data_IF_080332533694
#
_entry.id   IF_080332533694
#
_cell.length_a   1.000
_cell.length_b   1.000
_cell.length_c   1.000
_cell.angle_alpha   90.00
_cell.angle_beta   90.00
_cell.angle_gamma   90.00
#
_symmetry.space_group_name_H-M   'P 1'
#
loop_
_entity.id
_entity.type
_entity.pdbx_description
1 polymer ?
#
# COMPACT_ATOMS: atom_id res chain seq x y z
N UNK A 1 21.99 -6.44 -23.87
CA UNK A 1 21.52 -7.15 -23.20
C UNK A 1 20.32 -6.87 -21.70
N UNK A 2 20.44 -5.65 -21.08
CA UNK A 2 19.67 -4.98 -19.93
C UNK A 2 20.56 -5.40 -18.95
N UNK A 3 21.06 -4.71 -17.68
CA UNK A 3 21.90 -4.98 -16.93
C UNK A 3 21.41 -6.36 -15.92
N UNK A 4 22.06 -7.31 -15.47
CA UNK A 4 21.63 -8.38 -14.53
C UNK A 4 20.73 -7.63 -13.67
N UNK A 5 19.19 -8.77 -12.62
CA UNK A 5 18.98 -8.47 -11.86
C UNK A 5 20.28 -7.94 -10.71
N UNK A 6 21.12 -8.57 -10.27
CA UNK A 6 22.11 -8.31 -9.30
C UNK A 6 22.68 -6.77 -9.61
N UNK A 7 22.52 -6.32 -10.91
CA UNK A 7 23.43 -5.24 -10.93
C UNK A 7 22.18 -3.96 -10.40
N UNK A 8 20.45 -4.27 -11.16
CA UNK A 8 19.82 -3.50 -10.85
C UNK A 8 19.67 -3.58 -9.00
N UNK A 9 19.52 -4.30 -8.29
CA UNK A 9 19.34 -4.77 -6.88
C UNK A 9 20.54 -4.36 -6.28
N UNK A 10 21.67 -3.80 -6.80
CA UNK A 10 22.80 -3.16 -6.16
C UNK A 10 22.78 -1.52 -6.79
N UNK A 11 22.38 -1.39 -7.97
CA UNK A 11 22.23 -0.13 -7.86
C UNK A 11 21.30 0.77 -7.03
N UNK A 12 19.83 0.01 -6.69
CA UNK A 12 19.45 0.50 -6.20
C UNK A 12 19.00 0.69 -4.55
N UNK A 13 19.92 -0.38 -3.89
CA UNK A 13 20.50 -0.38 -3.00
C UNK A 13 21.66 0.71 -2.39
N UNK A 14 22.41 0.99 -3.59
CA UNK A 14 23.34 2.14 -3.56
C UNK A 14 22.64 3.35 -3.03
N UNK A 15 21.58 3.56 -4.58
CA UNK A 15 20.94 4.59 -4.53
C UNK A 15 20.10 4.90 -2.90
N UNK A 16 19.34 4.03 -2.47
CA UNK A 16 18.50 3.98 -1.22
C UNK A 16 19.75 4.24 -0.17
N UNK A 17 20.87 3.89 0.16
CA UNK A 17 21.56 4.00 0.94
C UNK A 17 22.33 5.90 1.02
N UNK A 18 22.40 6.09 -0.31
CA UNK A 18 22.94 7.85 -0.16
C UNK A 18 21.76 8.23 0.22
N UNK A 19 20.37 8.00 0.18
CA UNK A 19 19.50 8.93 0.84
C UNK A 19 18.76 8.50 1.69
N UNK A 20 19.28 7.64 2.58
CA UNK A 20 19.37 6.96 4.17
C UNK A 20 18.63 7.97 5.34
N UNK A 21 19.08 9.14 4.76
CA UNK A 21 18.74 9.77 6.17
C UNK A 21 17.28 10.65 5.72
N UNK A 22 17.08 10.62 4.58
CA UNK A 22 15.57 10.96 3.91
C UNK A 22 14.81 10.00 4.26
N UNK A 23 15.25 8.84 3.47
CA UNK A 23 14.38 7.74 3.88
C UNK A 23 13.88 7.40 5.29
N UNK A 24 14.62 7.75 6.29
CA UNK A 24 14.61 6.92 7.37
C UNK A 24 13.97 8.06 8.27
N UNK A 25 13.48 9.40 8.28
CA UNK A 25 12.79 10.57 8.24
C UNK A 25 11.37 10.37 7.74
N UNK A 26 11.37 10.32 6.56
CA UNK A 26 10.05 9.77 5.65
C UNK A 26 9.50 8.53 6.23
N UNK A 27 9.76 7.48 6.53
CA UNK A 27 9.27 6.24 7.35
C UNK A 27 8.74 6.62 8.59
N UNK A 28 9.40 7.42 9.73
CA UNK A 28 9.29 7.91 10.95
C UNK A 28 7.85 8.77 10.42
N UNK A 29 8.18 9.65 9.97
CA UNK A 29 6.90 10.48 9.73
C UNK A 29 5.71 9.67 9.14
N UNK A 30 5.61 9.29 7.86
CA UNK A 30 4.52 8.76 7.87
C UNK A 30 4.26 7.10 8.35
N UNK A 31 5.21 6.79 8.43
CA UNK A 31 4.87 5.73 9.42
C UNK A 31 3.88 5.75 10.72
N UNK A 32 4.56 6.56 11.35
CA UNK A 32 4.02 6.97 12.80
C UNK A 32 2.49 7.88 12.58
N UNK A 33 1.96 8.45 11.46
CA UNK A 33 1.00 8.94 11.48
C UNK A 33 0.32 7.69 10.81
N UNK A 34 0.68 6.92 9.81
CA UNK A 34 -0.72 5.99 9.14
C UNK A 34 -0.20 5.03 10.54
N UNK A 35 0.27 4.29 11.33
CA UNK A 35 0.03 3.40 12.31
C UNK A 35 -0.75 3.89 13.35
N UNK A 36 -0.45 5.18 13.78
CA UNK A 36 -1.60 6.42 14.80
C UNK A 36 -3.22 6.40 14.32
N UNK A 37 -3.33 6.65 13.02
CA UNK A 37 -4.15 6.70 12.51
C UNK A 37 -5.02 5.48 12.42
N UNK A 38 -4.53 3.90 11.18
CA UNK A 38 -5.29 2.62 11.57
C UNK A 38 -5.14 2.56 12.94
N UNK A 39 -4.42 2.88 14.04
CA UNK A 39 -4.65 2.07 15.14
C UNK A 39 -6.16 2.91 16.23
N UNK A 40 -6.20 4.41 15.90
CA UNK A 40 -7.24 4.69 15.78
C UNK A 40 -9.10 4.99 15.14
N UNK A 41 -8.63 4.22 13.62
CA UNK A 41 -9.99 3.27 13.17
C UNK A 41 -10.21 2.42 13.70
N UNK A 42 -9.10 1.47 14.14
CA UNK A 42 -9.04 0.01 14.56
C UNK A 42 -10.25 0.61 15.94
N UNK A 43 -9.65 0.88 16.95
CA UNK A 43 -10.50 1.71 18.03
C UNK A 43 -11.74 1.85 18.41
N UNK A 44 -12.48 2.94 17.15
CA UNK A 44 -13.51 3.81 16.87
C UNK A 44 -14.35 2.44 16.09
N UNK A 45 -13.89 1.96 15.19
CA UNK A 45 -14.89 0.44 14.64
C UNK A 45 -15.41 -0.35 15.47
N UNK A 46 -14.07 -0.53 16.35
CA UNK A 46 -14.43 -1.65 17.67
C UNK A 46 -15.25 -0.97 18.72
N UNK A 47 -15.21 0.08 19.16
CA UNK A 47 -16.44 0.30 20.11
C UNK A 47 -17.64 1.03 19.44
N UNK A 48 -17.59 1.30 18.18
CA UNK A 48 -19.24 1.15 17.42
C UNK A 48 -19.69 0.12 17.53
N UNK A 49 -18.68 -1.33 16.70
CA UNK A 49 -19.36 -2.51 16.63
C UNK A 49 -19.60 -2.97 17.94
N UNK A 50 -19.11 -2.97 19.48
CA UNK A 50 -19.50 -3.44 20.34
C UNK A 50 -20.95 -2.59 21.00
N UNK A 51 -20.72 -1.56 20.74
CA UNK A 51 -21.93 -0.63 20.99
C UNK A 51 -23.35 -1.47 20.15
N UNK A 52 -23.07 -1.64 18.50
CA UNK A 52 -23.80 -2.30 17.74
C UNK A 52 -24.63 -3.54 18.11
N UNK A 53 -23.45 -4.25 18.46
CA UNK A 53 -23.90 -5.35 19.03
C UNK A 53 -24.52 -5.72 20.34
N UNK A 54 -23.96 -4.73 21.46
CA UNK A 54 -24.85 -4.50 22.98
C UNK A 54 -26.35 -4.14 22.37
N UNK A 55 -26.53 -3.46 21.18
CA UNK A 55 -28.12 -3.07 21.16
C UNK A 55 -28.77 -4.19 20.46
N UNK A 56 -28.48 -5.48 20.04
CA UNK A 56 -28.88 -6.67 19.51
C UNK A 56 -29.88 -7.16 20.84
N UNK A 57 -31.30 -7.29 20.37
CA UNK A 57 -31.87 -8.34 21.18
C UNK A 57 -31.29 -9.63 21.46
N UNK A 58 -30.95 -10.17 22.44
CA UNK A 58 -29.74 -11.31 22.55
C UNK A 58 -28.41 -11.18 22.85
N UNK A 59 -27.93 -9.51 23.20
CA UNK A 59 -26.82 -9.37 23.64
C UNK A 59 -26.92 -8.41 24.59
N UNK A 60 -28.31 -7.70 24.63
CA UNK A 60 -28.56 -7.00 26.03
C UNK A 60 -28.07 -6.96 27.13
N UNK A 61 -27.94 -8.33 27.48
CA UNK A 61 -27.19 -8.59 28.73
C UNK A 61 -25.98 -8.48 28.60
N UNK A 62 -25.02 -8.17 27.96
CA UNK A 62 -23.56 -7.97 27.58
C UNK A 62 -23.26 -6.41 27.95
N UNK A 63 -22.20 -5.84 28.80
CA UNK A 63 -21.60 -4.67 28.37
C UNK A 63 -21.09 -4.49 27.29
N UNK A 64 -20.93 -2.86 27.08
CA UNK A 64 -20.06 -3.00 25.66
C UNK A 64 -18.40 -3.16 25.93
N UNK A 65 -18.29 -3.51 26.99
CA UNK A 65 -16.59 -4.03 27.85
C UNK A 65 -16.82 -5.00 27.36
N UNK A 66 -17.63 -6.26 27.76
CA UNK A 66 -17.53 -7.57 27.70
C UNK A 66 -17.47 -7.97 26.15
N UNK A 67 -18.31 -7.33 25.30
CA UNK A 67 -18.34 -7.43 24.02
C UNK A 67 -16.88 -7.12 22.95
N UNK A 68 -16.28 -6.12 23.60
CA UNK A 68 -14.68 -5.68 23.71
C UNK A 68 -14.01 -6.54 23.84
N UNK A 69 -13.75 -6.93 24.50
CA UNK A 69 -13.18 -8.10 25.38
C UNK A 69 -13.24 -9.41 24.83
N UNK A 70 -14.33 -10.13 24.41
CA UNK A 70 -15.12 -11.33 23.44
C UNK A 70 -14.20 -10.77 21.79
N UNK A 71 -14.69 -9.78 21.64
CA UNK A 71 -13.89 -8.86 20.56
C UNK A 71 -12.36 -9.02 20.38
N UNK A 72 -11.81 -9.33 21.33
CA UNK A 72 -10.26 -9.11 21.49
C UNK A 72 -9.95 -10.96 21.37
N UNK A 73 -10.33 -11.59 22.59
CA UNK A 73 -9.67 -13.11 22.16
C UNK A 73 -9.99 -13.49 21.05
N UNK A 74 -11.03 -13.00 20.19
CA UNK A 74 -11.45 -13.24 18.81
C UNK A 74 -10.46 -12.89 18.23
N UNK A 75 -9.85 -11.91 18.43
CA UNK A 75 -8.69 -11.59 17.07
C UNK A 75 -7.34 -11.76 17.65
N UNK A 76 -7.34 -12.58 18.85
CA UNK A 76 -6.34 -12.85 19.20
C UNK A 76 -6.44 -14.62 18.93
N UNK A 77 -6.91 -15.13 18.20
CA UNK A 77 -7.25 -16.57 17.66
C UNK A 77 -7.56 -17.48 18.53
N UNK A 78 -8.52 -17.01 20.01
CA UNK A 78 -9.23 -17.67 20.85
C UNK A 78 -10.89 -18.21 20.26
N UNK A 79 -10.00 -19.55 20.07
CA UNK A 79 -11.64 -20.56 19.60
C UNK A 79 -12.75 -20.88 20.53
N UNK A 80 -12.52 -20.39 21.60
CA UNK A 80 -13.64 -19.73 22.76
C UNK A 80 -14.67 -18.74 22.32
N UNK A 81 -14.07 -17.73 22.31
CA UNK A 81 -14.51 -16.44 22.19
C UNK A 81 -14.93 -16.28 20.35
N UNK A 82 -14.42 -16.72 19.30
CA UNK A 82 -14.82 -17.40 18.27
C UNK A 82 -16.35 -18.01 18.12
N UNK A 83 -16.43 -19.16 19.00
CA UNK A 83 -17.17 -19.95 19.23
C UNK A 83 -18.64 -19.50 19.74
N UNK A 84 -17.98 -18.37 21.28
CA UNK A 84 -19.47 -17.72 22.18
C UNK A 84 -20.08 -16.54 21.08
N UNK A 85 -19.03 -15.92 20.23
CA UNK A 85 -19.76 -15.34 19.28
C UNK A 85 -20.13 -15.39 17.98
N UNK A 86 -20.27 -16.91 17.48
CA UNK A 86 -20.72 -16.99 16.67
C UNK A 86 -22.06 -18.01 16.81
N UNK A 87 -22.07 -18.55 18.41
CA UNK A 87 -23.52 -18.88 18.77
C UNK A 87 -24.59 -18.10 18.82
N UNK A 88 -23.95 -16.49 19.74
CA UNK A 88 -24.73 -15.64 20.02
C UNK A 88 -25.38 -15.28 19.06
N UNK A 89 -24.15 -14.93 17.76
CA UNK A 89 -24.95 -14.58 16.09
C UNK A 89 -26.20 -15.34 15.62
N UNK A 90 -25.84 -16.56 16.10
CA UNK A 90 -26.84 -17.58 15.57
C UNK A 90 -28.38 -17.41 16.39
N UNK A 91 -28.53 -17.21 17.62
CA UNK A 91 -28.87 -17.00 18.81
C UNK A 91 -30.37 -16.05 18.31
N UNK A 92 -29.40 -14.86 17.46
CA UNK A 92 -29.80 -13.49 17.13
C UNK A 92 -30.01 -13.47 15.54
N UNK A 93 -30.29 -14.83 14.97
CA UNK A 93 -30.18 -14.72 13.75
C UNK A 93 -31.71 -14.96 13.16
N UNK A 94 -32.86 -14.56 13.83
CA UNK A 94 -33.82 -14.35 13.47
C UNK A 94 -33.87 -12.85 12.13
N UNK A 95 -34.92 -13.81 11.09
CA UNK A 95 -34.86 -12.73 9.80
C UNK A 95 -35.38 -11.07 10.17
N UNK A 96 -35.53 -10.91 11.21
CA UNK A 96 -36.13 -9.35 11.40
C UNK A 96 -35.25 -8.41 12.02
N UNK A 97 -33.92 -9.40 12.65
CA UNK A 97 -32.72 -8.53 13.54
C UNK A 97 -31.86 -7.54 12.13
N UNK A 98 -31.62 -8.00 10.74
CA UNK A 98 -31.07 -7.91 9.40
C UNK A 98 -31.70 -6.43 9.35
N UNK A 99 -32.82 -5.57 9.90
CA UNK A 99 -33.72 -4.57 9.58
C UNK A 99 -33.18 -3.62 10.73
N UNK A 100 -33.27 -4.08 11.85
CA UNK A 100 -33.30 -2.63 12.86
C UNK A 100 -31.49 -2.61 12.94
N UNK A 101 -30.19 -3.20 12.01
CA UNK A 101 -29.28 -3.21 12.68
C UNK A 101 -28.84 -1.65 11.27
N UNK A 102 -29.65 -1.89 10.42
CA UNK A 102 -29.09 -1.42 9.19
C UNK A 102 -28.36 0.33 9.39
N UNK A 103 -28.90 0.78 10.27
CA UNK A 103 -28.77 2.84 10.69
C UNK A 103 -27.40 2.66 11.30
N UNK A 104 -27.07 1.66 12.57
CA UNK A 104 -25.80 1.53 13.58
C UNK A 104 -24.76 1.22 12.24
N UNK A 105 -25.11 0.00 11.14
CA UNK A 105 -24.00 -0.26 10.58
C UNK A 105 -24.06 0.77 8.97
N UNK A 106 -24.99 1.50 8.75
CA UNK A 106 -24.46 2.66 8.32
C UNK A 106 -23.81 3.54 8.83
N UNK A 107 -23.39 4.02 9.76
CA UNK A 107 -22.86 4.88 10.23
C UNK A 107 -21.09 4.22 10.54
N UNK A 108 -20.97 3.48 10.75
CA UNK A 108 -19.93 2.50 10.62
C UNK A 108 -19.22 2.28 9.23
N UNK A 109 -20.24 1.97 8.14
CA UNK A 109 -19.79 2.01 6.76
C UNK A 109 -19.15 3.66 6.38
N UNK A 110 -19.82 4.56 6.54
CA UNK A 110 -19.65 6.14 6.51
C UNK A 110 -18.03 6.45 6.82
N UNK A 111 -17.76 5.92 7.97
CA UNK A 111 -16.53 5.96 9.16
C UNK A 111 -15.49 5.41 8.62
N UNK A 112 -15.66 4.01 7.84
CA UNK A 112 -14.72 3.46 7.65
C UNK A 112 -14.60 3.56 6.27
N UNK A 113 -15.05 3.96 5.04
CA UNK A 113 -15.53 4.39 3.80
C UNK A 113 -14.29 6.28 3.87
N UNK A 114 -14.82 7.17 4.51
CA UNK A 114 -13.81 7.99 5.09
C UNK A 114 -12.76 7.91 5.48
N UNK A 115 -12.43 6.83 6.14
CA UNK A 115 -10.95 6.45 7.05
C UNK A 115 -9.99 5.77 5.84
N UNK A 116 -10.90 5.17 4.70
CA UNK A 116 -10.42 4.34 3.56
C UNK A 116 -9.92 5.17 2.58
N UNK A 117 -10.45 6.11 2.49
CA UNK A 117 -10.15 7.66 1.25
C UNK A 117 -8.56 8.35 2.25
N UNK A 118 -9.02 8.39 3.25
CA UNK A 118 -7.74 8.90 3.70
C UNK A 118 -6.48 8.64 4.15
N UNK A 119 -6.46 7.42 4.42
CA UNK A 119 -5.25 6.26 4.47
C UNK A 119 -4.57 6.05 3.15
N UNK A 120 -5.70 5.83 2.23
CA UNK A 120 -5.41 5.82 0.72
C UNK A 120 -4.74 7.18 0.23
N UNK A 121 -5.08 8.34 0.07
CA UNK A 121 -4.27 9.53 0.11
C UNK A 121 -2.86 9.82 0.84
N UNK A 122 -2.54 9.50 2.10
CA UNK A 122 -2.02 9.37 3.15
C UNK A 122 -0.76 8.59 2.52
N UNK A 123 -0.97 7.43 1.99
CA UNK A 123 -0.49 6.34 1.00
C UNK A 123 0.38 6.23 -0.09
N UNK A 124 -0.89 6.94 -0.91
CA UNK A 124 -0.02 7.26 -2.22
C UNK A 124 1.25 8.84 -2.25
N UNK A 125 0.56 9.65 -1.07
CA UNK A 125 1.59 10.56 -0.77
C UNK A 125 2.79 10.23 -0.30
N UNK A 126 3.18 9.02 0.67
CA UNK A 126 4.34 8.72 0.85
C UNK A 126 4.87 7.53 -0.26
N UNK A 127 4.45 7.26 -0.86
CA UNK A 127 4.86 6.45 -2.24
C UNK A 127 4.92 7.64 -3.51
N UNK A 128 4.33 8.46 -3.49
CA UNK A 128 5.00 9.82 -4.17
C UNK A 128 6.26 10.38 -3.87
N UNK A 129 6.59 10.26 -2.38
CA UNK A 129 7.49 11.40 -1.60
C UNK A 129 8.92 10.04 -2.00
N UNK A 130 8.86 8.97 -1.90
CA UNK A 130 10.24 8.29 -2.05
C UNK A 130 10.25 8.22 -3.21
N UNK A 131 9.43 8.36 -4.29
CA UNK A 131 9.75 8.31 -5.70
C UNK A 131 10.72 9.58 -6.02
N UNK A 132 10.02 10.62 -5.96
CA UNK A 132 10.56 11.95 -5.63
C UNK A 132 11.93 12.37 -5.39
N UNK A 133 12.16 11.53 -4.13
CA UNK A 133 13.84 11.40 -3.70
C UNK A 133 14.38 10.57 -4.30
N UNK A 134 14.13 9.69 -5.10
CA UNK A 134 14.61 8.25 -6.07
C UNK A 134 15.25 9.34 -6.97
N UNK A 135 14.13 10.47 -7.79
CA UNK A 135 14.68 10.49 -9.09
C UNK A 135 15.08 11.40 -9.12
N UNK A 136 14.80 12.76 -7.98
CA UNK A 136 14.80 14.46 -8.15
C UNK A 136 16.38 14.36 -7.14
N UNK A 137 16.45 13.95 -6.82
CA UNK A 137 17.14 14.48 -5.19
C UNK A 137 16.99 14.90 -4.32
N UNK A 138 15.72 15.75 -3.82
CA UNK A 138 15.85 16.82 -3.27
C UNK A 138 17.09 17.80 -2.22
N UNK A 139 17.80 17.47 -1.58
CA UNK A 139 18.52 17.30 -0.81
C UNK A 139 18.34 17.69 0.41
N UNK A 140 16.84 18.01 0.91
CA UNK A 140 15.78 18.10 2.06
C UNK A 140 14.71 17.66 1.92
N UNK A 141 14.23 17.45 3.22
CA UNK A 141 12.74 17.15 3.70
C UNK A 141 11.67 17.78 2.95
N UNK A 142 11.84 19.00 3.30
CA UNK A 142 10.87 20.18 2.99
C UNK A 142 10.29 20.23 1.60
N UNK A 143 11.94 20.59 0.29
CA UNK A 143 11.63 20.15 -0.67
C UNK A 143 11.16 19.11 -1.22
N UNK A 144 11.67 18.21 -0.88
CA UNK A 144 10.97 16.77 -0.50
C UNK A 144 9.42 16.57 -0.87
N UNK A 145 8.43 17.09 0.27
CA UNK A 145 7.58 16.90 0.78
C UNK A 145 6.49 17.99 -0.06
N UNK A 146 6.94 19.31 -0.32
CA UNK A 146 6.27 20.10 -1.05
C UNK A 146 6.16 19.80 -2.60
N UNK A 147 7.45 19.06 -3.29
CA UNK A 147 7.39 18.38 -4.41
C UNK A 147 6.50 17.26 -4.89
N UNK A 148 6.50 16.50 -3.30
CA UNK A 148 5.52 15.71 -3.70
C UNK A 148 3.96 15.98 -3.43
N UNK A 149 3.51 16.83 -2.73
CA UNK A 149 2.37 17.30 -2.97
C UNK A 149 1.71 18.08 -3.97
N UNK A 150 3.03 18.43 -4.83
CA UNK A 150 2.63 18.94 -6.14
C UNK A 150 2.44 17.94 -6.95
N UNK A 151 3.49 17.12 -7.09
CA UNK A 151 2.97 15.99 -8.22
C UNK A 151 2.45 14.90 -7.93
N UNK A 152 1.86 14.62 -6.86
CA UNK A 152 0.71 13.68 -5.91
C UNK A 152 -0.91 13.98 -7.10
N UNK A 153 -0.66 14.73 -7.88
CA UNK A 153 -2.24 14.74 -8.36
C UNK A 153 -1.87 14.43 -9.74
N UNK A 154 -1.09 14.48 -10.38
CA UNK A 154 -0.34 14.07 -11.98
C UNK A 154 0.04 12.54 -11.90
N UNK A 155 0.60 11.93 -10.60
CA UNK A 155 0.98 10.66 -10.47
C UNK A 155 0.12 9.75 -9.97
N UNK A 156 -1.23 10.07 -9.63
CA UNK A 156 -2.70 9.78 -9.15
C UNK A 156 -3.76 9.58 -10.50
N UNK A 157 -3.36 10.60 -11.01
CA UNK A 157 -3.89 10.99 -12.51
C UNK A 157 -3.56 9.41 -13.71
N UNK A 158 -2.06 9.54 -13.58
CA UNK A 158 -0.91 8.50 -14.30
C UNK A 158 -1.80 7.01 -13.87
N UNK A 159 -1.60 6.54 -12.55
CA UNK A 159 -2.04 5.79 -12.14
C UNK A 159 -3.33 5.22 -12.77
N UNK A 160 -4.65 6.22 -12.22
CA UNK A 160 -5.61 6.00 -12.37
C UNK A 160 -6.09 5.59 -14.34
N UNK A 161 -5.00 6.44 -15.24
CA UNK A 161 -5.10 6.37 -16.43
C UNK A 161 -4.42 4.80 -16.81
N UNK A 162 -3.67 4.63 -16.44
CA UNK A 162 -2.77 3.05 -16.36
C UNK A 162 -3.89 2.36 -16.41
N UNK A 163 -4.77 2.02 -14.84
CA UNK A 163 -5.52 0.67 -14.64
C UNK A 163 -6.89 0.85 -15.63
N UNK A 164 -6.98 2.53 -15.43
CA UNK A 164 -8.92 2.23 -16.41
C UNK A 164 -7.87 1.17 -18.27
N UNK A 165 -7.19 1.88 -18.28
CA UNK A 165 -6.16 0.93 -19.87
C UNK A 165 -6.18 -0.09 -19.64
N UNK A 166 -5.82 -0.77 -18.92
CA UNK A 166 -5.34 -1.65 -18.23
C UNK A 166 -6.85 -3.08 -18.15
N UNK A 167 -7.18 -2.61 -17.57
CA UNK A 167 -8.54 -3.10 -16.68
C UNK A 167 -9.91 -2.97 -18.31
N UNK A 168 -9.76 -2.09 -18.72
CA UNK A 168 -11.14 -1.83 -19.90
C UNK A 168 -10.97 -3.12 -21.05
N UNK A 169 -10.37 -3.98 -20.46
CA UNK A 169 -10.51 -5.19 -21.79
C UNK A 169 -10.62 -6.57 -20.81
N UNK A 170 -10.97 -6.72 -19.67
CA UNK A 170 -10.95 -7.33 -18.67
C UNK A 170 -12.46 -8.37 -19.33
N UNK A 171 -13.53 -7.90 -19.55
CA UNK A 171 -14.77 -7.97 -19.91
C UNK A 171 -14.22 -8.89 -20.95
N UNK A 172 -13.33 -8.35 -21.69
CA UNK A 172 -13.42 -8.65 -23.25
C UNK A 172 -12.63 -10.41 -23.64
N UNK A 173 -11.83 -9.99 -23.12
CA UNK A 173 -10.26 -11.04 -23.19
C UNK A 173 -9.91 -11.34 -21.47
N UNK A 174 -10.45 -11.21 -20.59
CA UNK A 174 -10.22 -11.42 -19.06
C UNK A 174 -8.62 -10.85 -18.72
N UNK A 175 -8.58 -11.37 -17.39
CA UNK A 175 -7.34 -10.50 -16.76
C UNK A 175 -6.25 -10.69 -17.23
N UNK A 176 -5.88 -12.06 -17.94
CA UNK A 176 -4.45 -11.95 -18.79
C UNK A 176 -3.78 -11.12 -19.15
N UNK A 177 -4.37 -10.39 -19.82
CA UNK A 177 -4.55 -9.40 -20.75
C UNK A 177 -3.50 -8.45 -19.85
N UNK A 178 -4.68 -7.70 -18.58
CA UNK A 178 -3.91 -7.11 -17.82
C UNK A 178 -3.13 -7.02 -17.20
N UNK A 179 -2.10 -8.09 -16.73
CA UNK A 179 -1.37 -8.82 -16.44
C UNK A 179 -0.19 -8.66 -17.44
N UNK A 180 -0.38 -8.90 -18.57
CA UNK A 180 0.51 -8.36 -19.41
C UNK A 180 1.05 -7.13 -19.69
N UNK A 181 0.22 -6.28 -19.88
CA UNK A 181 0.14 -4.72 -19.68
C UNK A 181 0.69 -4.15 -18.77
N UNK A 182 0.39 -4.45 -17.75
CA UNK A 182 0.64 -3.70 -16.23
C UNK A 182 2.36 -3.35 -16.20
N UNK A 183 3.06 -4.58 -16.74
CA UNK A 183 4.76 -4.33 -16.31
C UNK A 183 5.56 -3.03 -17.50
N UNK A 184 4.96 -2.93 -18.32
CA UNK A 184 5.17 -1.89 -19.48
C UNK A 184 4.83 -0.52 -19.10
N UNK A 185 4.39 0.00 -18.28
CA UNK A 185 4.30 1.18 -17.46
C UNK A 185 4.82 1.57 -16.38
N UNK A 186 5.55 0.72 -15.50
CA UNK A 186 6.39 0.39 -14.33
C UNK A 186 7.27 1.87 -14.79
N UNK A 187 8.07 2.11 -15.57
CA UNK A 187 8.67 3.74 -16.24
C UNK A 187 8.39 5.01 -16.42
N UNK A 188 6.72 4.53 -16.59
CA UNK A 188 6.14 5.96 -16.86
C UNK A 188 5.60 7.07 -15.50
N UNK A 189 5.72 6.78 -14.18
CA UNK A 189 6.37 7.32 -13.05
C UNK A 189 7.32 7.95 -13.67
N UNK A 190 8.15 7.30 -13.71
CA UNK A 190 9.98 7.94 -14.08
C UNK A 190 10.11 8.88 -14.97
N UNK A 191 9.15 8.29 -15.99
CA UNK A 191 9.18 9.33 -17.00
C UNK A 191 8.61 10.50 -16.79
N UNK A 192 7.56 10.96 -16.16
CA UNK A 192 6.57 12.32 -15.80
C UNK A 192 7.05 12.82 -14.86
N UNK A 193 8.28 12.60 -13.83
CA UNK A 193 8.84 13.00 -13.36
C UNK A 193 10.23 13.82 -13.90
N UNK A 194 10.95 12.59 -14.15
CA UNK A 194 12.20 12.66 -14.76
C UNK A 194 12.89 14.01 -16.57
N UNK A 195 11.45 13.43 -17.01
CA UNK A 195 11.42 14.21 -18.17
C UNK A 195 10.32 14.74 -18.55
N UNK A 196 9.55 15.50 -17.41
CA UNK A 196 8.46 16.62 -17.29
C UNK A 196 7.25 16.33 -18.21
N UNK A 197 7.06 15.26 -18.33
CA UNK A 197 5.82 14.49 -19.58
C UNK A 197 4.61 15.03 -18.93
N UNK A 198 3.58 14.93 -19.70
CA UNK A 198 2.10 14.76 -19.77
C UNK A 198 1.73 13.41 -19.09
N UNK A 199 0.51 12.90 -18.49
CA UNK A 199 -0.17 11.83 -18.05
C UNK A 199 -0.20 10.82 -19.47
N UNK A 200 -0.70 11.47 -20.38
CA UNK A 200 -0.63 10.47 -21.56
C UNK A 200 0.95 10.14 -22.49
N UNK A 201 1.24 11.26 -22.53
CA UNK A 201 2.87 10.83 -23.17
C UNK A 201 3.18 10.15 -22.58
N UNK A 202 3.59 10.17 -21.01
CA UNK A 202 4.60 9.17 -20.12
C UNK A 202 4.23 7.94 -19.85
N UNK A 203 2.83 7.53 -20.21
CA UNK A 203 2.19 6.37 -20.34
C UNK A 203 2.27 5.66 -21.49
N UNK A 204 2.48 6.60 -23.00
CA UNK A 204 2.47 6.33 -24.14
C UNK A 204 4.02 6.09 -24.31
N UNK A 205 4.97 6.81 -23.84
CA UNK A 205 5.97 6.55 -24.23
C UNK A 205 6.41 5.74 -23.19
N UNK A 206 6.61 5.45 -22.12
CA UNK A 206 6.39 3.99 -21.32
C UNK A 206 5.99 2.65 -22.11
N UNK A 207 4.82 2.53 -22.79
CA UNK A 207 4.60 1.69 -23.22
C UNK A 207 5.35 1.31 -24.71
N UNK A 208 6.12 2.37 -25.36
CA UNK A 208 6.80 1.82 -26.55
C UNK A 208 7.72 1.94 -26.01
N UNK A 209 8.86 2.37 -24.74
CA UNK A 209 10.16 2.16 -25.15
C UNK A 209 10.48 0.82 -24.32
N UNK A 210 9.40 0.15 -23.77
CA UNK A 210 9.60 -1.05 -22.84
C UNK A 210 9.41 -2.63 -23.91
N UNK A 211 8.54 -1.85 -25.03
CA UNK A 211 7.97 -3.16 -25.98
C UNK A 211 8.96 -4.31 -26.43
N UNK A 212 10.33 -4.22 -26.25
CA UNK A 212 11.42 -5.45 -26.76
C UNK A 212 11.51 -5.94 -24.94
N UNK A 213 11.24 -5.36 -23.82
CA UNK A 213 12.18 -5.66 -22.62
C UNK A 213 11.00 -6.13 -21.42
N UNK A 214 10.00 -6.31 -22.09
CA UNK A 214 8.63 -6.96 -21.37
C UNK A 214 8.55 -8.07 -20.05
N UNK A 215 9.56 -9.27 -20.40
CA UNK A 215 9.46 -10.07 -19.77
C UNK A 215 11.04 -10.18 -18.78
N UNK A 216 11.85 -9.22 -18.79
CA UNK A 216 13.09 -8.95 -18.18
C UNK A 216 12.54 -7.73 -16.90
N UNK A 217 11.39 -6.69 -17.43
CA UNK A 217 10.87 -6.02 -16.80
C UNK A 217 10.32 -6.85 -15.41
N UNK A 218 9.79 -7.84 -15.97
CA UNK A 218 8.12 -8.58 -15.05
C UNK A 218 9.13 -9.13 -14.21
N UNK A 219 10.21 -10.26 -14.37
CA UNK A 219 11.04 -10.94 -13.67
C UNK A 219 11.62 -10.05 -12.84
N UNK A 220 12.20 -9.14 -12.66
CA UNK A 220 12.80 -8.09 -12.28
C UNK A 220 11.97 -7.78 -10.74
N UNK A 221 10.55 -7.13 -11.49
CA UNK A 221 9.59 -7.09 -10.45
C UNK A 221 9.27 -8.11 -9.29
N UNK A 222 8.89 -9.37 -10.05
CA UNK A 222 8.75 -10.31 -9.35
C UNK A 222 9.52 -10.45 -8.50
N UNK A 223 10.82 -10.44 -8.57
CA UNK A 223 11.74 -10.53 -7.45
C UNK A 223 11.99 -9.86 -6.24
N UNK A 224 11.71 -8.22 -7.32
CA UNK A 224 11.90 -7.57 -6.34
C UNK A 224 10.93 -7.31 -5.10
N UNK A 225 9.60 -7.66 -5.43
CA UNK A 225 8.32 -7.95 -4.45
C UNK A 225 8.29 -9.41 -3.69
N UNK A 226 8.98 -10.21 -4.29
CA UNK A 226 9.26 -11.17 -3.57
C UNK A 226 10.11 -11.11 -2.22
N UNK A 227 11.52 -10.61 -2.85
CA UNK A 227 12.52 -10.02 -2.10
C UNK A 227 12.07 -8.97 -0.78
N UNK A 228 11.27 -8.12 -0.97
CA UNK A 228 10.54 -6.96 -0.31
C UNK A 228 9.56 -7.94 0.69
N UNK A 229 8.74 -8.21 0.22
CA UNK A 229 7.60 -9.50 0.89
C UNK A 229 8.61 -10.18 1.89
N UNK A 230 9.71 -11.32 1.26
CA UNK A 230 10.55 -11.73 2.50
C UNK A 230 10.97 -10.98 3.66
N UNK A 231 11.20 -10.19 3.41
CA UNK A 231 12.07 -8.75 4.07
C UNK A 231 11.08 -8.32 5.48
N UNK A 232 10.08 -8.05 4.80
CA UNK A 232 8.71 -7.49 5.11
C UNK A 232 8.34 -8.40 6.22
N UNK A 233 8.34 -9.91 5.90
CA UNK A 233 7.74 -10.79 6.99
C UNK A 233 8.34 -10.97 8.22
N UNK A 234 9.78 -11.05 7.68
CA UNK A 234 11.25 -11.04 8.60
C UNK A 234 11.06 -9.94 9.54
N UNK A 235 10.97 -8.95 9.24
CA UNK A 235 11.34 -7.81 10.49
C UNK A 235 9.66 -7.54 10.78
N UNK A 236 8.71 -7.95 10.55
CA UNK A 236 7.09 -7.95 11.14
C UNK A 236 7.16 -9.08 12.59
N UNK A 237 7.93 -10.64 11.93
CA UNK A 237 7.92 -11.47 12.84
C UNK A 237 9.26 -11.03 14.01
N UNK A 238 10.28 -10.26 13.53
CA UNK A 238 11.34 -9.68 14.74
C UNK A 238 10.30 -8.72 15.44
N UNK A 239 9.62 -7.65 15.16
CA UNK A 239 8.87 -6.92 16.06
C UNK A 239 7.93 -7.30 16.87
N UNK A 240 7.15 -8.54 16.07
CA UNK A 240 6.11 -9.04 17.22
C UNK A 240 7.26 -9.76 18.36
N UNK A 241 7.83 -10.77 18.39
CA UNK A 241 8.61 -11.17 19.02
C UNK A 241 9.13 -10.23 20.16
N UNK A 242 9.88 -9.20 19.37
CA UNK A 242 10.49 -7.74 20.59
C UNK A 242 9.36 -7.18 21.33
N UNK A 243 8.18 -6.51 20.82
CA UNK A 243 6.97 -6.04 21.56
C UNK A 243 6.25 -7.06 22.12
N UNK A 244 6.31 -8.34 22.17
CA UNK A 244 5.89 -9.13 23.40
C UNK A 244 4.28 -8.84 22.90
N UNK A 245 3.93 -8.88 21.89
CA UNK A 245 2.48 -8.90 21.15
C UNK A 245 1.94 -7.73 21.75
N UNK A 246 2.65 -6.42 21.90
CA UNK A 246 2.01 -5.35 22.09
C UNK A 246 1.39 -4.70 20.75
N UNK A 247 -0.19 -4.47 20.51
CA UNK A 247 -0.77 -3.66 19.78
C UNK A 247 -0.22 -2.56 19.32
N UNK A 248 0.00 -1.44 19.88
CA UNK A 248 0.97 -0.37 19.86
C UNK A 248 2.18 -0.13 18.85
N UNK A 249 3.36 -1.23 19.93
CA UNK A 249 4.45 -1.15 18.45
C UNK A 249 4.28 -2.13 17.49
N UNK A 250 3.30 -2.59 17.67
CA UNK A 250 3.09 -3.58 16.58
C UNK A 250 2.36 -2.69 15.11
N UNK A 251 1.64 -1.67 15.58
CA UNK A 251 0.89 -0.67 14.68
C UNK A 251 1.70 0.08 13.78
N UNK A 252 2.39 0.62 15.39
CA UNK A 252 3.57 1.95 14.48
C UNK A 252 4.74 1.28 14.14
N UNK A 253 5.09 0.80 14.59
CA UNK A 253 6.54 -0.18 13.63
C UNK A 253 6.48 -0.89 12.52
N UNK A 254 5.39 -1.71 12.66
CA UNK A 254 4.69 -2.74 11.24
C UNK A 254 4.30 -1.11 9.89
N UNK A 255 3.87 0.01 10.67
CA UNK A 255 3.81 0.97 9.44
C UNK A 255 4.98 1.51 9.53
N UNK A 256 5.91 1.73 9.91
CA UNK A 256 7.16 2.29 9.67
C UNK A 256 8.16 1.27 8.99
N UNK A 257 8.02 -0.39 8.82
CA UNK A 257 8.36 -1.11 8.23
C UNK A 257 8.01 -1.55 7.31
N UNK A 258 6.79 -1.14 6.66
CA UNK A 258 6.46 -1.31 5.34
C UNK A 258 6.41 0.02 4.88
N UNK A 259 6.67 1.05 5.25
CA UNK A 259 7.56 2.54 4.85
C UNK A 259 8.71 2.35 4.16
N UNK A 260 9.65 1.59 4.90
CA UNK A 260 10.60 1.39 4.58
C UNK A 260 10.91 0.56 3.23
N UNK A 261 9.98 -0.30 2.97
CA UNK A 261 10.10 -1.33 2.37
C UNK A 261 9.64 -0.80 0.64
N UNK A 262 8.25 0.24 0.78
CA UNK A 262 7.98 1.24 0.15
C UNK A 262 8.80 2.14 -0.59
N UNK A 263 10.12 2.84 0.33
CA UNK A 263 11.07 3.32 -0.44
C UNK A 263 12.27 2.41 -1.34
N UNK A 264 12.10 1.27 -0.90
CA UNK A 264 12.97 0.75 -1.50
C UNK A 264 12.52 0.15 -2.55
N UNK A 265 11.12 -0.17 -3.13
CA UNK A 265 10.32 -0.81 -4.00
C UNK A 265 10.32 0.78 -5.17
N UNK A 266 10.75 2.18 -4.90
CA UNK A 266 10.65 2.79 -5.17
C UNK A 266 11.98 3.63 -6.12
N UNK A 267 12.73 3.20 -5.00
CA UNK A 267 14.57 3.35 -5.54
C UNK A 267 14.47 1.98 -6.94
N UNK A 268 14.05 0.92 -6.28
CA UNK A 268 13.98 0.06 -7.41
C UNK A 268 13.58 -0.07 -8.57
N UNK A 269 12.27 0.78 -8.58
CA UNK A 269 11.59 1.25 -9.89
C UNK A 269 12.28 2.08 -10.65
N UNK A 270 12.64 3.18 -9.95
CA UNK A 270 13.73 4.10 -10.65
C UNK A 270 14.83 3.49 -11.47
N UNK A 271 15.87 2.62 -10.78
CA UNK A 271 17.21 1.82 -11.58
C UNK A 271 16.55 0.90 -12.60
N UNK A 272 15.48 0.36 -12.29
CA UNK A 272 15.16 -0.34 -12.99
C UNK A 272 14.46 0.33 -14.49
N UNK A 273 13.56 1.97 -14.03
CA UNK A 273 13.63 2.18 -15.26
C UNK A 273 14.62 2.83 -16.33
N UNK A 274 15.36 3.26 -15.09
CA UNK A 274 16.94 3.88 -16.04
C UNK A 274 17.66 2.67 -16.99
N UNK A 275 17.68 1.58 -16.19
CA UNK A 275 18.48 0.77 -17.02
C UNK A 275 17.67 0.03 -18.34
N UNK A 276 16.43 0.38 -18.27
CA UNK A 276 15.22 0.34 -19.38
C UNK A 276 15.28 1.33 -20.18
N UNK A 277 15.39 2.45 -20.09
CA UNK A 277 15.32 3.63 -21.01
C UNK A 277 16.68 4.04 -21.63
N UNK A 278 17.82 3.93 -20.72
CA UNK A 278 19.18 3.73 -21.16
C UNK A 278 19.71 3.05 -22.81
N UNK A 279 19.21 1.59 -22.99
CA UNK A 279 18.94 0.94 -23.40
C UNK A 279 17.98 1.23 -24.65
N UNK A 280 17.16 1.59 -24.54
CA UNK A 280 15.92 1.87 -25.70
C UNK A 280 17.15 3.18 -26.41
N UNK A 281 17.44 4.23 -26.17
CA UNK A 281 18.31 5.15 -26.53
C UNK A 281 19.48 4.23 -27.57
N UNK A 282 20.47 3.59 -27.19
CA UNK A 282 21.93 3.19 -27.70
C UNK A 282 21.01 2.14 -28.99
N UNK A 283 19.48 1.44 -28.88
CA UNK A 283 18.63 0.96 -30.14
C UNK A 283 18.42 1.56 -31.03
N UNK A 284 17.83 2.52 -31.01
CA UNK A 284 17.84 3.76 -31.84
C UNK A 284 18.69 4.23 -32.63
N UNK A 285 19.65 4.47 -32.18
CA UNK A 285 20.94 5.05 -32.84
C UNK A 285 21.83 4.19 -33.91
N UNK A 286 21.03 2.91 -34.33
CA UNK A 286 21.73 1.56 -35.30
C UNK A 286 20.25 1.35 -35.58
#
# INVERSE_FOLDING_TARGET
>A
MISSSRTIFSASWSAYKAHMRLVVTGALLFGVVIGSAGMYVQKNVRGQLARALTSLEGMENMSAEQVEDLLLRVQAGDRSAVQDLSQRMKEISDENVAIETLPATAGLIRLAAFFSIFMWILTALSGVFYLVIAVEDPGSLHVAIKRSVHVLVPLVGLGMWISIRSFIWIPLVGFLIALLMMPRFVPAPYILLKEGRGILEAARESYARTKRFWWKIMGNIFAALLCSLLAFIALNVTLYTVSRGHMLPLSIGGSIIGQLVTAYLSFFVVALSESVLSRFATTVRK
#
